data_IF_908640861882
#
_entry.id   IF_908640861882
#
_cell.length_a   1.000
_cell.length_b   1.000
_cell.length_c   1.000
_cell.angle_alpha   90.00
_cell.angle_beta   90.00
_cell.angle_gamma   90.00
#
_symmetry.space_group_name_H-M   'P 1'
#
loop_
_entity.id
_entity.type
_entity.pdbx_description
1 polymer ?
#
# COMPACT_ATOMS: atom_id res chain seq x y z
N UNK A 1 57.81 27.50 -8.33
CA UNK A 1 57.81 27.86 -9.37
C UNK A 1 58.55 26.59 -10.10
N UNK A 2 58.23 25.55 -10.75
CA UNK A 2 57.44 25.03 -10.80
C UNK A 2 57.48 23.23 -10.85
N UNK A 3 56.86 22.47 -10.03
CA UNK A 3 55.93 21.59 -10.90
C UNK A 3 56.00 20.47 -11.20
N UNK A 4 56.56 19.33 -10.32
CA UNK A 4 57.23 17.76 -10.80
C UNK A 4 55.74 17.38 -11.48
N UNK A 5 55.98 16.87 -12.40
CA UNK A 5 55.22 15.90 -13.38
C UNK A 5 54.57 14.89 -12.54
N UNK A 6 53.28 14.72 -12.89
CA UNK A 6 52.13 13.38 -12.32
C UNK A 6 52.37 12.19 -13.17
N UNK A 7 52.86 11.13 -12.58
CA UNK A 7 52.75 9.90 -13.60
C UNK A 7 51.08 9.22 -13.16
N UNK A 8 50.51 8.90 -14.88
CA UNK A 8 49.25 8.73 -15.38
C UNK A 8 49.19 6.78 -14.11
N UNK A 9 48.22 6.83 -13.43
CA UNK A 9 47.78 5.62 -13.63
C UNK A 9 46.04 5.80 -14.07
N UNK A 10 45.98 4.57 -14.85
CA UNK A 10 45.21 3.89 -15.94
C UNK A 10 44.37 3.33 -14.42
N UNK A 11 43.34 3.72 -14.10
CA UNK A 11 41.87 2.12 -13.49
C UNK A 11 40.95 2.72 -13.84
N UNK A 12 40.87 2.12 -15.18
CA UNK A 12 39.64 1.09 -15.73
C UNK A 12 39.42 0.00 -14.91
N UNK A 13 38.20 -0.08 -13.76
CA UNK A 13 37.54 -0.63 -13.23
C UNK A 13 36.76 -0.42 -12.27
N UNK A 14 34.76 -0.52 -12.01
CA UNK A 14 34.22 -0.82 -11.45
C UNK A 14 33.57 0.83 -11.41
N UNK A 15 32.39 0.54 -12.46
CA UNK A 15 31.24 0.79 -12.89
C UNK A 15 30.29 -0.09 -11.63
N UNK A 16 30.01 0.25 -10.29
CA UNK A 16 29.32 -0.58 -9.07
C UNK A 16 28.63 0.44 -8.61
N UNK A 17 27.49 0.79 -9.19
CA UNK A 17 26.07 2.06 -8.21
C UNK A 17 25.72 0.90 -8.13
N UNK A 18 25.69 0.06 -6.40
CA UNK A 18 24.44 -0.28 -6.29
C UNK A 18 24.39 -0.45 -4.92
N UNK A 19 24.31 0.30 -4.05
CA UNK A 19 24.00 0.24 -2.63
C UNK A 19 23.02 1.55 -2.07
N UNK A 20 21.61 1.92 -2.47
CA UNK A 20 20.94 2.37 -1.48
C UNK A 20 20.51 1.75 0.02
N UNK A 21 21.54 1.55 0.50
CA UNK A 21 20.90 0.79 1.76
C UNK A 21 21.77 1.18 2.91
N UNK A 22 21.18 2.78 2.80
CA UNK A 22 21.47 3.49 4.32
C UNK A 22 19.87 3.02 4.49
N UNK A 23 20.36 2.81 5.88
CA UNK A 23 19.02 3.15 6.85
C UNK A 23 18.16 4.00 7.37
N UNK A 24 16.99 4.09 7.04
CA UNK A 24 16.20 5.09 7.97
C UNK A 24 15.39 3.99 8.95
N UNK A 25 15.34 4.15 10.14
CA UNK A 25 14.76 3.43 11.45
C UNK A 25 12.70 3.91 10.91
N UNK A 26 12.67 3.50 9.55
CA UNK A 26 11.73 3.54 9.37
C UNK A 26 10.81 2.26 9.12
N UNK A 27 10.12 2.03 9.40
CA UNK A 27 9.02 0.38 9.19
C UNK A 27 9.46 -0.15 7.87
N UNK A 28 9.69 -1.01 7.99
CA UNK A 28 10.29 -1.86 6.78
C UNK A 28 8.62 -1.96 5.98
N UNK A 29 8.61 -2.49 4.91
CA UNK A 29 7.71 -2.30 3.96
C UNK A 29 7.13 -3.44 4.35
N UNK A 30 8.50 -4.70 4.48
CA UNK A 30 7.85 -5.97 5.24
C UNK A 30 7.27 -6.17 6.18
N UNK A 31 7.54 -5.93 7.54
CA UNK A 31 7.00 -5.24 8.55
C UNK A 31 6.06 -4.95 8.47
N UNK A 32 5.30 -3.82 7.24
CA UNK A 32 4.26 -3.29 7.46
C UNK A 32 3.00 -4.27 6.49
N UNK A 33 3.30 -5.10 5.26
CA UNK A 33 2.90 -5.76 4.88
C UNK A 33 2.67 -7.47 6.06
N UNK A 34 3.78 -7.87 6.72
CA UNK A 34 3.73 -8.86 7.33
C UNK A 34 2.50 -8.14 8.61
N UNK A 35 2.51 -7.41 9.26
CA UNK A 35 1.50 -6.51 10.19
C UNK A 35 0.00 -6.29 9.41
N UNK A 36 0.26 -6.06 8.42
CA UNK A 36 -1.29 -6.01 7.32
C UNK A 36 -2.15 -7.65 7.29
N UNK A 37 -1.50 -8.25 7.08
CA UNK A 37 -1.60 -9.82 6.81
C UNK A 37 -1.91 -10.61 7.78
N UNK A 38 -1.51 -10.38 9.02
CA UNK A 38 -1.89 -10.45 10.47
C UNK A 38 -3.15 -10.03 10.53
N UNK A 39 -3.15 -8.47 10.69
CA UNK A 39 -4.07 -7.39 10.61
C UNK A 39 -5.91 -8.59 10.24
N UNK A 40 -5.86 -8.45 8.67
CA UNK A 40 -7.24 -9.38 8.05
C UNK A 40 -7.15 -10.60 8.92
N UNK A 41 -6.20 -10.95 9.01
CA UNK A 41 -6.44 -12.46 9.91
C UNK A 41 -7.09 -12.12 10.93
N UNK A 42 -7.16 -11.38 11.98
CA UNK A 42 -7.43 -11.11 13.18
C UNK A 42 -9.00 -10.43 12.96
N UNK A 43 -9.10 -9.74 11.85
CA UNK A 43 -10.64 -9.53 11.24
C UNK A 43 -11.23 -10.30 10.82
N UNK A 44 -10.94 -11.19 9.91
CA UNK A 44 -11.55 -12.63 9.39
C UNK A 44 -12.16 -13.31 10.69
N UNK A 45 -10.92 -13.61 12.06
CA UNK A 45 -11.38 -14.45 13.52
C UNK A 45 -12.43 -13.78 13.85
N UNK A 46 -12.73 -12.06 13.71
CA UNK A 46 -13.55 -11.27 14.52
C UNK A 46 -14.86 -11.66 13.85
N UNK A 47 -15.03 -11.34 12.52
CA UNK A 47 -15.94 -11.57 11.72
C UNK A 47 -16.76 -12.38 11.91
N UNK A 48 -16.03 -13.83 11.72
CA UNK A 48 -16.85 -15.39 11.70
C UNK A 48 -17.06 -15.32 13.77
N UNK A 49 -16.79 -14.65 14.37
CA UNK A 49 -17.46 -14.91 15.84
C UNK A 49 -18.73 -13.76 15.93
N UNK A 50 -18.88 -12.73 15.43
CA UNK A 50 -19.77 -11.97 15.01
C UNK A 50 -20.70 -12.34 14.09
N UNK A 51 -20.70 -13.05 13.23
CA UNK A 51 -21.54 -14.00 12.58
C UNK A 51 -22.40 -15.14 13.15
N UNK A 52 -21.46 -15.99 14.19
CA UNK A 52 -21.90 -16.73 15.27
C UNK A 52 -23.08 -16.10 16.27
N UNK A 53 -22.18 -14.81 16.40
CA UNK A 53 -23.36 -14.31 17.45
C UNK A 53 -24.67 -13.68 16.99
N UNK A 54 -24.30 -13.31 15.59
CA UNK A 54 -25.72 -12.86 14.53
C UNK A 54 -26.87 -13.89 14.60
N UNK A 55 -26.36 -15.22 13.98
CA UNK A 55 -26.61 -16.35 14.09
C UNK A 55 -27.87 -17.04 15.06
N UNK A 56 -27.05 -16.47 16.49
CA UNK A 56 -28.11 -16.71 17.94
C UNK A 56 -29.00 -15.23 17.81
N UNK A 57 -29.24 -14.74 16.95
CA UNK A 57 -30.52 -14.28 16.97
C UNK A 57 -30.47 -12.46 17.89
N UNK A 58 -29.44 -12.04 18.16
CA UNK A 58 -29.55 -10.62 18.42
C UNK A 58 -29.60 -9.40 18.18
N UNK A 59 -30.71 -9.43 17.39
CA UNK A 59 -31.07 -8.45 16.12
C UNK A 59 -32.07 -7.60 16.59
N UNK A 60 -32.08 -6.42 17.67
CA UNK A 60 -33.47 -5.80 17.59
C UNK A 60 -33.67 -5.02 17.18
N UNK A 61 -33.06 -4.02 15.99
CA UNK A 61 -33.26 -3.17 15.39
C UNK A 61 -33.32 -3.37 13.64
N UNK A 62 -34.85 -3.44 12.85
CA UNK A 62 -34.84 -3.56 11.12
C UNK A 62 -34.05 -2.13 10.73
N UNK A 63 -34.28 -1.24 11.50
CA UNK A 63 -33.49 0.32 10.82
C UNK A 63 -32.33 0.13 10.93
N UNK A 64 -31.41 -0.69 11.56
CA UNK A 64 -29.50 -1.12 11.52
C UNK A 64 -29.43 -1.73 9.89
N UNK A 65 -30.68 -2.84 9.56
CA UNK A 65 -30.30 -3.45 8.52
C UNK A 65 -30.40 -2.33 7.27
N UNK A 66 -31.36 -1.75 7.28
CA UNK A 66 -31.66 -0.74 5.59
C UNK A 66 -30.58 0.70 5.91
N UNK A 67 -29.93 1.28 6.91
CA UNK A 67 -28.83 1.90 7.14
C UNK A 67 -27.48 0.93 6.77
N UNK A 68 -27.50 0.08 7.13
CA UNK A 68 -26.47 -0.39 6.37
C UNK A 68 -26.08 -1.07 5.19
N UNK A 69 -27.51 -1.02 4.50
CA UNK A 69 -27.86 -1.26 2.82
C UNK A 69 -27.49 -0.20 2.49
N UNK A 70 -28.02 1.02 2.71
CA UNK A 70 -27.92 1.89 2.07
C UNK A 70 -26.37 2.59 2.37
N UNK A 71 -25.84 2.39 3.10
CA UNK A 71 -24.34 3.19 3.54
C UNK A 71 -23.37 2.12 2.46
N UNK A 72 -23.78 0.40 2.11
CA UNK A 72 -23.44 -0.50 1.12
C UNK A 72 -23.57 0.33 -0.36
N UNK A 73 -24.44 0.47 -0.51
CA UNK A 73 -24.71 1.74 -1.82
C UNK A 73 -23.96 2.71 -2.18
N UNK A 74 -23.98 3.48 -0.75
CA UNK A 74 -22.91 4.41 -0.86
C UNK A 74 -21.48 4.66 -1.32
N UNK A 75 -20.81 3.72 -0.51
CA UNK A 75 -19.76 3.22 -0.72
C UNK A 75 -19.01 2.26 -1.93
N UNK A 76 -20.26 1.57 -2.41
CA UNK A 76 -19.67 1.16 -3.86
C UNK A 76 -19.83 2.26 -4.66
N UNK A 77 -20.51 3.14 -5.04
CA UNK A 77 -20.61 4.34 -5.75
C UNK A 77 -19.22 4.88 -5.26
N UNK A 78 -18.85 5.05 -4.72
CA UNK A 78 -17.52 5.86 -4.32
C UNK A 78 -16.35 5.36 -4.94
N UNK A 79 -16.23 3.84 -4.54
CA UNK A 79 -15.13 3.01 -4.96
C UNK A 79 -14.94 3.04 -6.48
N UNK A 80 -16.39 2.84 -6.78
CA UNK A 80 -16.35 3.73 -8.52
C UNK A 80 -15.52 4.55 -8.97
N UNK A 81 -15.99 5.64 -8.13
CA UNK A 81 -14.83 6.64 -8.90
C UNK A 81 -13.78 7.27 -8.47
N UNK A 82 -13.54 6.18 -7.04
CA UNK A 82 -11.64 6.47 -6.93
C UNK A 82 -11.33 5.52 -8.02
N UNK A 83 -11.65 4.20 -8.54
CA UNK A 83 -11.27 3.08 -9.28
C UNK A 83 -11.04 3.68 -10.54
N UNK A 84 -12.09 4.59 -11.32
CA UNK A 84 -11.94 5.52 -12.39
C UNK A 84 -10.67 7.03 -12.58
N UNK A 85 -11.03 7.48 -11.36
CA UNK A 85 -10.18 7.98 -11.22
C UNK A 85 -8.42 7.90 -10.97
N UNK A 86 -8.45 6.85 -10.24
CA UNK A 86 -7.13 6.01 -10.34
C UNK A 86 -6.51 5.57 -11.79
N UNK A 87 -7.78 4.42 -12.49
CA UNK A 87 -7.25 4.80 -14.02
C UNK A 87 -6.97 5.52 -15.07
N UNK A 88 -7.40 6.88 -14.61
CA UNK A 88 -7.14 8.23 -15.21
C UNK A 88 -5.66 8.55 -14.72
N UNK A 89 -5.53 8.43 -13.83
CA UNK A 89 -4.07 8.60 -12.90
C UNK A 89 -3.36 7.80 -13.39
N UNK A 90 -3.32 6.46 -13.67
CA UNK A 90 -2.26 5.70 -14.51
C UNK A 90 -2.16 5.71 -15.76
N UNK A 91 -3.29 6.35 -16.85
CA UNK A 91 -3.05 7.05 -18.41
C UNK A 91 -2.51 8.51 -18.14
N UNK A 92 -2.68 9.34 -17.26
CA UNK A 92 -2.02 10.30 -17.33
C UNK A 92 -0.58 10.26 -17.02
N UNK A 93 -0.29 9.61 -15.84
CA UNK A 93 1.49 9.01 -15.73
C UNK A 93 2.48 8.27 -16.95
N UNK A 94 1.66 7.26 -17.81
CA UNK A 94 2.25 7.12 -19.18
C UNK A 94 1.72 8.08 -20.39
N UNK A 95 1.13 8.88 -20.15
CA UNK A 95 0.72 9.90 -21.28
C UNK A 95 2.20 11.16 -20.89
N UNK A 96 2.97 11.42 -19.99
CA UNK A 96 3.87 12.05 -19.91
C UNK A 96 4.87 11.47 -21.14
N UNK A 97 4.99 12.54 -22.03
CA UNK A 97 6.13 12.13 -22.68
C UNK A 97 7.18 12.42 -21.94
N UNK A 98 8.30 11.53 -21.94
CA UNK A 98 9.66 11.65 -21.33
C UNK A 98 10.34 12.58 -22.21
#
# INVERSE_FOLDING_TARGET
MKLSPAPFIRRSEALSTADPSSGSPGVSFESLLANSMKKVNDLQLESDSLVNSLATGDVEDVSAVVLSAQRAEFALRMITEVRNKLVDAYQQLGRLPV
#
